data_IF_737864540921
#
_entry.id   IF_737864540921
#
_cell.length_a   1.000
_cell.length_b   1.000
_cell.length_c   1.000
_cell.angle_alpha   90.00
_cell.angle_beta   90.00
_cell.angle_gamma   90.00
#
_symmetry.space_group_name_H-M   'P 1'
#
loop_
_entity.id
_entity.type
_entity.pdbx_description
1 polymer ?
#
# COMPACT_ATOMS: atom_id res chain seq x y z
N UNK A 1 -9.74 -13.03 -10.14
CA UNK A 1 -9.84 -12.14 -8.48
C UNK A 1 -11.14 -11.78 -8.44
N UNK A 2 -12.03 -12.47 -7.08
CA UNK A 2 -12.80 -12.20 -6.92
C UNK A 2 -13.56 -10.39 -6.95
N UNK A 3 -14.73 -10.76 -7.62
CA UNK A 3 -15.23 -9.11 -7.48
C UNK A 3 -15.45 -8.02 -6.35
N UNK A 4 -15.77 -9.02 -5.09
CA UNK A 4 -15.51 -7.85 -4.32
C UNK A 4 -13.91 -7.00 -4.39
N UNK A 5 -12.63 -7.68 -4.41
CA UNK A 5 -11.46 -6.90 -4.60
C UNK A 5 -11.54 -6.16 -5.90
N UNK A 6 -12.28 -6.74 -7.10
CA UNK A 6 -12.20 -5.97 -8.56
C UNK A 6 -12.95 -4.45 -7.78
N UNK A 7 -13.97 -4.80 -7.38
CA UNK A 7 -14.75 -3.49 -6.67
C UNK A 7 -13.94 -2.06 -6.17
N UNK A 8 -13.05 -2.94 -5.33
CA UNK A 8 -12.42 -1.89 -4.52
C UNK A 8 -11.33 -1.29 -5.15
N UNK A 9 -10.83 -2.25 -5.85
CA UNK A 9 -9.78 -1.26 -7.30
C UNK A 9 -10.30 -0.54 -7.99
N UNK A 10 -11.38 -0.80 -8.65
CA UNK A 10 -11.95 0.20 -9.47
C UNK A 10 -12.47 1.51 -9.17
N UNK A 11 -12.72 1.60 -7.40
CA UNK A 11 -12.94 2.55 -6.60
C UNK A 11 -11.66 3.22 -6.61
N UNK A 12 -10.43 2.87 -5.79
CA UNK A 12 -9.17 3.63 -5.58
C UNK A 12 -8.49 4.14 -7.23
N UNK A 13 -9.14 3.54 -8.23
CA UNK A 13 -8.46 3.60 -9.31
C UNK A 13 -9.57 5.30 -9.82
N UNK A 14 -10.72 5.44 -10.02
CA UNK A 14 -11.40 6.47 -9.99
C UNK A 14 -11.02 7.07 -8.71
N UNK A 15 -11.16 7.01 -7.66
CA UNK A 15 -10.83 8.33 -6.36
C UNK A 15 -9.68 8.69 -6.68
N UNK A 16 -8.67 8.09 -6.78
CA UNK A 16 -7.09 8.85 -6.86
C UNK A 16 -6.71 9.09 -8.78
N UNK A 17 -7.41 8.80 -9.84
CA UNK A 17 -7.55 9.32 -11.10
C UNK A 17 -6.41 8.57 -11.41
N UNK A 18 -6.24 7.14 -11.35
CA UNK A 18 -4.93 6.31 -12.30
C UNK A 18 -5.41 5.43 -13.79
N UNK A 19 -6.55 5.93 -14.04
CA UNK A 19 -6.89 5.35 -15.36
C UNK A 19 -5.83 5.02 -16.29
N UNK A 20 -4.76 6.32 -16.65
CA UNK A 20 -3.69 6.71 -17.37
C UNK A 20 -2.56 5.75 -17.09
N UNK A 21 -2.22 5.35 -15.65
CA UNK A 21 -1.17 4.57 -15.74
C UNK A 21 -1.22 3.21 -15.55
N UNK A 22 0.15 2.65 -16.12
CA UNK A 22 -0.01 1.12 -16.42
C UNK A 22 -0.25 0.44 -15.09
N UNK A 23 -0.13 -0.77 -14.69
CA UNK A 23 -0.27 -1.57 -14.06
C UNK A 23 1.29 -2.58 -13.58
N UNK A 24 1.56 -2.38 -12.27
CA UNK A 24 2.85 -2.50 -12.09
C UNK A 24 3.04 -4.16 -12.71
N UNK A 25 4.22 -4.70 -13.08
CA UNK A 25 4.31 -5.85 -14.03
C UNK A 25 4.81 -7.36 -12.78
N UNK A 26 5.62 -6.57 -11.76
CA UNK A 26 6.28 -7.79 -11.36
C UNK A 26 5.53 -8.59 -9.77
N UNK A 27 4.84 -7.41 -9.53
CA UNK A 27 3.85 -7.85 -8.19
C UNK A 27 2.26 -7.82 -8.50
N UNK A 28 1.95 -6.38 -9.38
CA UNK A 28 0.66 -6.32 -9.57
C UNK A 28 -0.27 -6.28 -8.50
N UNK A 29 -1.31 -6.73 -8.15
CA UNK A 29 -2.43 -6.82 -7.27
C UNK A 29 -2.14 -8.02 -5.89
N UNK A 30 -1.57 -7.50 -5.02
CA UNK A 30 -1.81 -8.57 -3.52
C UNK A 30 -2.61 -8.44 -2.68
N UNK A 31 -2.80 -9.49 -1.59
CA UNK A 31 -3.50 -9.94 -0.69
C UNK A 31 -2.31 -9.79 0.31
N UNK A 32 -1.82 -9.09 1.47
CA UNK A 32 -1.18 -9.51 2.36
C UNK A 32 -0.94 -9.74 3.35
N UNK A 33 -1.08 -10.65 4.33
CA UNK A 33 -1.53 -11.32 5.54
C UNK A 33 -0.41 -11.39 6.17
N UNK A 34 0.03 -10.74 7.59
CA UNK A 34 0.66 -10.61 8.20
C UNK A 34 -0.06 -10.99 9.68
N UNK A 35 0.31 -12.31 10.34
CA UNK A 35 0.14 -13.05 11.74
C UNK A 35 0.63 -12.13 12.98
N UNK A 36 0.37 -12.83 13.90
CA UNK A 36 0.98 -12.02 15.48
C UNK A 36 2.94 -13.01 14.89
N UNK A 37 3.27 -11.65 15.81
CA UNK A 37 4.80 -11.74 15.73
C UNK A 37 5.52 -11.10 14.34
N UNK A 38 4.76 -11.73 12.83
CA UNK A 38 4.94 -11.02 11.74
C UNK A 38 5.04 -9.45 11.41
N UNK A 39 6.39 -9.44 10.38
CA UNK A 39 6.29 -8.19 10.30
C UNK A 39 6.80 -8.02 8.48
N UNK A 40 7.40 -7.06 8.05
CA UNK A 40 7.79 -6.18 7.02
C UNK A 40 8.75 -5.78 7.05
N UNK A 41 10.35 -6.50 6.46
CA UNK A 41 11.46 -5.73 6.70
C UNK A 41 12.22 -4.05 6.05
N UNK A 42 12.42 -3.31 6.47
CA UNK A 42 12.82 -2.62 5.66
C UNK A 42 13.53 -2.59 4.08
N UNK A 43 12.95 -2.11 3.36
CA UNK A 43 13.27 -2.11 1.92
C UNK A 43 12.57 -1.40 0.59
N UNK A 44 12.55 -1.11 -0.63
CA UNK A 44 12.66 -0.52 -1.45
C UNK A 44 12.31 -1.74 -3.11
N UNK A 45 11.23 -1.80 -3.43
CA UNK A 45 10.99 -2.03 -4.74
C UNK A 45 11.69 -1.76 -6.06
N UNK A 46 11.62 -2.38 -7.25
CA UNK A 46 12.76 -1.87 -8.13
C UNK A 46 11.80 -0.96 -8.70
N UNK A 47 11.65 0.05 -9.35
CA UNK A 47 11.22 0.90 -10.53
C UNK A 47 11.40 0.52 -12.11
N UNK A 48 10.36 0.73 -13.35
CA UNK A 48 10.47 0.03 -14.20
C UNK A 48 11.20 1.45 -14.89
N UNK A 49 12.40 1.37 -15.70
CA UNK A 49 12.86 2.55 -16.36
C UNK A 49 12.82 3.78 -15.33
N UNK A 50 12.27 4.81 -16.51
CA UNK A 50 12.21 6.45 -15.57
C UNK A 50 11.07 6.05 -14.72
N UNK A 51 10.07 5.52 -14.73
CA UNK A 51 8.80 4.97 -14.08
C UNK A 51 9.34 4.77 -12.53
N UNK A 52 8.37 5.40 -11.95
CA UNK A 52 8.24 4.84 -10.04
C UNK A 52 6.68 3.67 -9.59
N UNK A 53 7.36 2.63 -9.32
CA UNK A 53 6.82 1.60 -8.36
C UNK A 53 5.71 2.56 -7.26
N UNK A 54 4.48 2.39 -7.58
CA UNK A 54 3.30 3.25 -6.52
C UNK A 54 2.38 2.36 -6.06
N UNK A 55 2.51 2.03 -5.20
CA UNK A 55 1.17 1.07 -4.59
C UNK A 55 0.45 2.12 -3.65
N UNK A 56 -1.27 1.53 -3.71
CA UNK A 56 -1.90 1.94 -3.71
C UNK A 56 -2.36 0.79 -2.21
N UNK A 57 -2.75 1.25 -1.18
CA UNK A 57 -2.79 -0.30 -0.04
C UNK A 57 -4.04 0.00 1.09
N UNK A 58 -4.95 -1.11 0.75
CA UNK A 58 -6.22 -0.52 1.71
C UNK A 58 -5.69 -1.80 2.80
N UNK A 59 -5.81 -0.81 3.78
CA UNK A 59 -6.38 -2.27 5.24
C UNK A 59 -7.58 -2.35 5.38
N UNK A 60 -7.37 -3.44 5.01
CA UNK A 60 -8.71 -4.19 4.93
C UNK A 60 -8.98 -4.89 6.92
N UNK A 61 -7.83 -5.39 7.46
CA UNK A 61 -7.98 -5.56 9.07
C UNK A 61 -6.73 -4.91 9.06
N UNK A 62 -6.87 -4.03 10.87
CA UNK A 62 -6.12 -3.63 11.27
C UNK A 62 -5.76 -4.90 12.64
N UNK A 63 -4.60 -4.98 13.14
CA UNK A 63 -4.10 -5.72 14.10
C UNK A 63 -4.17 -4.49 14.91
N UNK A 64 -4.65 -5.53 16.90
CA UNK A 64 -4.97 -4.56 17.84
C UNK A 64 -3.60 -3.35 18.49
N UNK A 65 -2.55 -4.27 17.74
CA UNK A 65 -1.33 -3.86 18.01
C UNK A 65 -0.13 -3.83 16.90
N UNK A 66 0.73 -2.83 16.69
CA UNK A 66 1.44 -2.92 16.04
C UNK A 66 1.23 -3.08 14.36
N UNK A 67 2.09 -3.96 13.32
CA UNK A 67 1.65 -3.75 12.22
C UNK A 67 1.32 -2.63 11.42
N UNK A 68 2.13 -1.47 11.70
CA UNK A 68 1.87 0.15 11.62
C UNK A 68 2.81 0.02 10.09
N UNK A 69 2.40 0.47 9.22
CA UNK A 69 3.67 1.29 8.00
C UNK A 69 4.43 2.11 8.33
N UNK A 70 5.59 1.99 8.17
CA UNK A 70 6.45 2.76 8.78
C UNK A 70 7.22 2.92 6.95
N UNK A 71 7.27 4.53 6.64
CA UNK A 71 7.33 4.74 5.44
C UNK A 71 8.56 6.38 5.48
N UNK A 72 9.88 5.76 4.51
CA UNK A 72 10.93 6.77 4.64
C UNK A 72 11.20 6.98 6.63
N UNK A 73 11.36 5.83 7.12
CA UNK A 73 11.58 5.81 8.39
C UNK A 73 10.66 6.59 9.66
N UNK A 74 9.32 6.86 8.76
CA UNK A 74 7.98 7.67 9.72
C UNK A 74 6.93 6.70 9.64
N UNK A 75 6.07 6.53 11.17
CA UNK A 75 5.06 5.54 11.33
C UNK A 75 4.02 5.96 10.82
N UNK A 76 3.06 5.86 10.09
CA UNK A 76 1.71 5.97 9.49
C UNK A 76 0.74 5.49 9.86
N UNK A 77 -0.01 6.20 10.63
CA UNK A 77 -1.02 5.48 11.11
C UNK A 77 -2.81 5.19 10.21
N UNK A 78 -2.62 4.02 9.85
CA UNK A 78 -3.63 4.22 8.87
C UNK A 78 -4.86 2.92 9.80
N UNK A 79 -6.20 4.06 9.86
CA UNK A 79 -7.30 3.17 10.11
C UNK A 79 -7.63 1.85 9.59
N UNK A 80 -8.52 1.40 10.02
CA UNK A 80 -8.96 -0.33 9.35
C UNK A 80 -10.09 0.68 8.45
N UNK A 81 -10.04 0.34 7.09
CA UNK A 81 -11.04 0.49 6.02
C UNK A 81 -10.13 1.86 5.06
N UNK A 82 -8.68 2.43 5.73
CA UNK A 82 -8.25 3.35 5.22
C UNK A 82 -7.17 3.20 3.74
N UNK A 83 -6.50 3.94 3.20
CA UNK A 83 -5.91 3.65 2.12
C UNK A 83 -4.30 4.44 2.34
N UNK A 84 -3.44 3.96 2.18
CA UNK A 84 -2.11 4.56 2.28
C UNK A 84 -1.08 4.67 0.89
N UNK A 85 -0.93 5.38 0.93
CA UNK A 85 0.47 5.39 -1.10
C UNK A 85 1.65 5.13 -0.45
N UNK A 86 2.03 3.91 -0.88
CA UNK A 86 3.90 4.04 -0.72
C UNK A 86 4.10 4.44 -2.22
N UNK A 87 5.46 5.26 -2.43
CA UNK A 87 6.42 4.96 -3.23
C UNK A 87 7.19 4.40 -3.18
N UNK A 88 6.69 2.79 -3.58
CA UNK A 88 7.54 1.98 -3.31
C UNK A 88 9.29 1.64 -3.91
N UNK A 89 9.36 2.47 -4.95
CA UNK A 89 10.64 2.46 -5.82
C UNK A 89 11.71 3.32 -5.27
N UNK A 90 11.07 4.81 -4.11
CA UNK A 90 11.90 5.65 -4.04
C UNK A 90 12.33 5.46 -2.69
N UNK A 91 11.07 5.15 -1.76
CA UNK A 91 11.47 5.07 -0.47
C UNK A 91 11.72 3.78 0.40
N UNK A 92 11.95 3.67 1.13
CA UNK A 92 12.38 2.39 2.31
C UNK A 92 11.07 2.81 3.33
N UNK A 93 9.82 1.19 2.59
CA UNK A 93 9.88 0.70 3.67
C UNK A 93 9.11 -0.45 4.38
N UNK A 94 8.46 -0.85 5.13
CA UNK A 94 8.58 -1.44 6.21
C UNK A 94 7.02 -2.09 7.25
N UNK A 95 7.09 -2.58 8.08
CA UNK A 95 5.68 -2.88 8.96
C UNK A 95 6.10 -3.39 10.06
N UNK A 96 5.55 -2.56 11.15
CA UNK A 96 5.95 -3.18 12.60
C UNK A 96 5.85 -4.49 12.64
N UNK A 97 5.96 -5.71 13.74
CA UNK A 97 6.06 -6.38 14.13
C UNK A 97 4.19 -6.23 14.71
N UNK A 98 3.19 -7.34 14.14
CA UNK A 98 1.69 -7.64 14.49
C UNK A 98 2.01 -8.26 15.87
N UNK A 99 1.28 -7.63 16.62
CA UNK A 99 0.86 -7.81 18.59
C UNK A 99 -0.82 -7.77 18.52
N UNK A 100 -0.70 -9.50 19.01
CA UNK A 100 -1.79 -9.82 18.94
C UNK A 100 -3.13 -10.66 18.08
N UNK A 101 -3.62 -11.33 18.96
CA UNK A 101 -4.35 -12.69 17.58
C UNK A 101 -4.99 -12.04 16.56
N UNK A 102 -5.12 -10.98 16.24
CA UNK A 102 -5.72 -10.45 14.63
C UNK A 102 -5.10 -10.07 14.16
N UNK A 103 -4.79 -10.29 12.69
CA UNK A 103 -4.41 -10.31 11.78
C UNK A 103 -4.12 -8.85 10.69
N UNK A 104 -2.83 -8.50 10.65
CA UNK A 104 -3.03 -7.59 9.65
C UNK A 104 -3.28 -8.00 7.87
N UNK A 105 -4.34 -6.99 7.25
CA UNK A 105 -4.45 -7.51 6.30
C UNK A 105 -4.44 -6.13 5.51
N UNK A 106 -3.41 -6.55 3.95
CA UNK A 106 -3.88 -5.59 3.09
C UNK A 106 -4.25 -5.82 1.83
N UNK A 107 -4.92 -5.12 1.20
CA UNK A 107 -4.68 -5.48 -0.57
C UNK A 107 -4.08 -4.06 -1.30
N UNK A 108 -3.15 -4.48 -1.82
CA UNK A 108 -2.37 -3.72 -2.27
C UNK A 108 -2.40 -3.59 -3.90
N UNK A 109 -2.25 -2.71 -4.37
CA UNK A 109 -3.03 -2.28 -6.11
C UNK A 109 -1.22 -1.52 -6.67
N UNK A 110 -0.76 -2.02 -7.83
CA UNK A 110 0.48 -1.66 -7.91
C UNK A 110 0.34 -0.85 -9.03
N UNK A 111 1.32 0.28 -9.08
CA UNK A 111 1.18 1.06 -10.81
C UNK A 111 2.35 1.60 -10.81
N UNK A 112 2.77 2.06 -12.01
CA UNK A 112 3.41 2.81 -12.47
C UNK A 112 3.42 4.36 -12.91
N UNK A 113 4.63 5.10 -11.99
CA UNK A 113 3.83 6.28 -12.12
C UNK A 113 4.72 7.21 -12.94
N UNK A 114 4.62 8.64 -13.26
CA UNK A 114 5.84 9.07 -13.57
C UNK A 114 6.66 10.25 -12.20
N UNK A 115 7.99 10.40 -11.85
CA UNK A 115 8.64 10.95 -10.88
C UNK A 115 7.52 12.30 -10.39
N UNK A 116 7.27 12.18 -9.41
CA UNK A 116 6.26 13.49 -9.03
C UNK A 116 5.00 13.37 -9.47
N UNK A 117 4.33 12.67 -9.43
CA UNK A 117 2.87 12.69 -9.99
C UNK A 117 1.74 12.90 -9.16
N UNK A 118 2.47 12.38 -7.40
CA UNK A 118 1.83 12.19 -6.31
C UNK A 118 2.51 13.38 -5.37
N UNK A 119 3.52 14.28 -5.55
CA UNK A 119 4.24 15.22 -4.86
C UNK A 119 2.70 16.20 -4.21
N UNK A 120 3.12 15.82 -2.70
CA UNK A 120 1.91 16.55 -2.25
C UNK A 120 1.21 16.18 -1.48
N UNK A 121 0.83 15.10 -1.98
CA UNK A 121 -0.13 14.44 -1.59
C UNK A 121 0.59 13.59 0.01
N UNK A 122 -0.86 13.49 0.60
CA UNK A 122 -0.17 12.75 1.96
C UNK A 122 -0.24 11.11 1.81
N UNK A 123 0.95 10.52 2.73
CA UNK A 123 0.91 8.98 2.25
C UNK A 123 -0.65 8.62 3.12
N UNK A 124 -1.25 8.55 3.73
CA UNK A 124 -2.35 8.18 4.86
C UNK A 124 -3.63 9.18 4.06
N UNK A 125 -4.95 8.19 3.31
CA UNK A 125 -5.71 8.70 3.17
C UNK A 125 -7.03 7.92 4.01
N UNK A 126 -7.67 8.60 4.53
CA UNK A 126 -8.53 7.72 5.32
C UNK A 126 -9.68 7.00 4.84
N UNK A 127 -10.35 7.72 3.61
CA UNK A 127 -11.44 6.74 2.73
C UNK A 127 -11.26 7.65 1.42
N UNK A 128 -11.67 6.54 0.49
CA UNK A 128 -11.73 6.62 -0.55
C UNK A 128 -13.12 7.85 -0.61
#
# INVERSE_FOLDING_TARGET
>A
MPDAIWGIKRDVVAHFGLHDLPQEPLYRDLCGVITEGGAVHPHRDSNQGMLVHTRFNVMVSRPDGGGVPMIDGMLVDVPEGGIFRVDAGLLTHSCTPVIGARPRIILSFGFLSPLGRFSGLPFCISTP
#
